data_IF_849414360943
#
_entry.id   IF_849414360943
#
_cell.length_a   1.000
_cell.length_b   1.000
_cell.length_c   1.000
_cell.angle_alpha   90.00
_cell.angle_beta   90.00
_cell.angle_gamma   90.00
#
_symmetry.space_group_name_H-M   'P 1'
#
loop_
_entity.id
_entity.type
_entity.pdbx_description
1 polymer ?
#
# COMPACT_ATOMS: atom_id res chain seq x y z
N UNK A 1 5.33 15.36 -27.60
CA UNK A 1 4.67 14.74 -27.29
C UNK A 1 3.28 15.32 -27.86
N UNK A 2 2.61 15.25 -28.10
CA UNK A 2 0.79 16.34 -27.97
C UNK A 2 -0.05 16.12 -27.43
N UNK A 3 -0.78 16.77 -27.22
CA UNK A 3 -1.93 16.53 -26.50
C UNK A 3 -3.17 15.68 -27.17
N UNK A 4 -3.40 15.53 -28.05
CA UNK A 4 -4.38 14.56 -29.14
C UNK A 4 -4.05 13.17 -28.89
N UNK A 5 -2.36 12.87 -27.75
CA UNK A 5 -2.42 11.25 -27.27
C UNK A 5 -3.17 11.23 -26.09
N UNK A 6 -3.52 11.97 -25.09
CA UNK A 6 -3.93 12.01 -23.74
C UNK A 6 -5.70 11.27 -23.83
N UNK A 7 -5.82 10.28 -23.99
CA UNK A 7 -6.82 9.94 -24.41
C UNK A 7 -7.46 8.69 -23.26
N UNK A 8 -6.71 7.77 -22.47
CA UNK A 8 -7.28 7.84 -21.05
C UNK A 8 -7.52 8.58 -19.43
N UNK A 9 -8.76 8.97 -19.59
CA UNK A 9 -9.42 9.00 -18.15
C UNK A 9 -8.80 8.16 -16.91
N UNK A 10 -8.02 8.88 -16.08
CA UNK A 10 -7.85 8.56 -15.10
C UNK A 10 -8.02 9.36 -13.45
N UNK A 11 -8.15 8.58 -12.63
CA UNK A 11 -8.24 8.98 -11.13
C UNK A 11 -7.57 8.67 -10.31
N UNK A 12 -6.41 10.18 -9.55
CA UNK A 12 -5.64 10.09 -9.17
C UNK A 12 -6.59 10.05 -7.39
N UNK A 13 -5.91 9.20 -6.62
CA UNK A 13 -6.47 9.10 -5.51
C UNK A 13 -5.80 9.25 -4.21
N UNK A 14 -6.41 10.01 -2.90
CA UNK A 14 -5.46 10.08 -2.01
C UNK A 14 -6.38 9.09 -0.64
N UNK A 15 -5.19 8.96 0.22
CA UNK A 15 -5.46 7.89 1.34
C UNK A 15 -6.33 9.25 2.09
N UNK A 16 -8.10 8.60 2.39
CA UNK A 16 -8.56 9.99 3.61
C UNK A 16 -8.82 8.54 4.73
N UNK A 17 -8.95 9.39 5.71
CA UNK A 17 -9.12 8.46 7.09
C UNK A 17 -10.73 8.94 7.65
N UNK A 18 -11.43 8.44 7.30
CA UNK A 18 -12.83 8.82 8.33
C UNK A 18 -12.92 7.98 9.70
N UNK A 19 -13.44 8.15 10.62
CA UNK A 19 -13.18 7.61 11.70
C UNK A 19 -12.13 6.83 11.95
N UNK A 20 -12.09 5.00 12.22
CA UNK A 20 -10.71 4.57 12.13
C UNK A 20 -10.73 3.37 10.96
N UNK A 21 -11.22 4.11 9.63
CA UNK A 21 -11.03 3.19 8.76
C UNK A 21 -10.12 4.63 7.59
N UNK A 22 -9.12 3.99 7.14
CA UNK A 22 -8.61 4.55 6.20
C UNK A 22 -9.03 4.00 4.50
N UNK A 23 -9.65 4.60 3.35
CA UNK A 23 -9.91 4.07 1.76
C UNK A 23 -9.37 4.77 1.03
N UNK A 24 -9.05 4.29 -0.11
CA UNK A 24 -8.33 5.24 -1.41
C UNK A 24 -9.99 6.54 -2.07
N UNK A 25 -9.72 7.26 -1.45
CA UNK A 25 -10.65 8.23 -2.30
C UNK A 25 -9.87 8.81 -3.62
N UNK A 26 -11.11 9.15 -4.55
CA UNK A 26 -10.70 10.32 -5.45
C UNK A 26 -10.52 11.48 -5.28
N UNK A 27 -9.41 12.07 -5.25
CA UNK A 27 -9.11 13.62 -5.58
C UNK A 27 -9.01 14.49 -6.50
N UNK A 28 -9.22 13.73 -7.89
CA UNK A 28 -9.20 13.96 -9.22
C UNK A 28 -9.62 13.39 -10.17
N UNK A 29 -9.97 13.82 -10.90
CA UNK A 29 -9.52 13.18 -12.42
C UNK A 29 -8.99 13.90 -13.46
N UNK A 30 -8.34 13.11 -14.38
CA UNK A 30 -7.12 13.69 -15.86
C UNK A 30 -7.24 12.50 -16.53
N UNK A 31 -6.89 13.39 -17.67
CA UNK A 31 -6.20 13.16 -18.75
C UNK A 31 -5.28 12.69 -18.83
N UNK A 32 -5.11 11.32 -19.06
CA UNK A 32 -3.54 10.71 -19.46
C UNK A 32 -3.13 9.94 -20.75
N UNK A 33 -1.64 9.57 -21.28
CA UNK A 33 -1.56 8.57 -21.95
C UNK A 33 -1.25 7.57 -21.04
N UNK A 34 -1.73 6.24 -21.32
CA UNK A 34 -1.12 5.29 -20.78
C UNK A 34 -0.88 3.98 -21.14
N UNK A 35 0.63 3.56 -20.92
CA UNK A 35 1.28 2.83 -21.39
C UNK A 35 1.62 1.58 -20.70
N UNK A 36 1.17 0.31 -20.69
CA UNK A 36 1.54 -0.90 -20.75
C UNK A 36 3.23 -1.25 -21.09
N UNK A 37 3.93 -1.08 -19.67
CA UNK A 37 5.23 -1.54 -20.00
C UNK A 37 5.86 -2.72 -20.16
N UNK A 38 6.42 -3.81 -21.29
CA UNK A 38 6.95 -4.93 -21.01
C UNK A 38 8.24 -5.30 -19.93
N UNK A 39 8.75 -4.44 -19.11
CA UNK A 39 9.35 -4.40 -17.76
C UNK A 39 8.44 -4.35 -16.44
N UNK A 40 9.26 -5.54 -15.36
CA UNK A 40 8.30 -5.51 -14.25
C UNK A 40 8.46 -4.47 -13.20
N UNK A 41 7.85 -3.91 -12.83
CA UNK A 41 7.55 -2.88 -11.97
C UNK A 41 8.32 -3.14 -10.37
N UNK A 42 9.40 -3.05 -9.44
CA UNK A 42 9.65 -2.84 -8.14
C UNK A 42 9.15 -1.94 -7.09
N UNK A 43 8.01 -2.05 -6.91
CA UNK A 43 7.03 -1.52 -5.49
C UNK A 43 7.38 -1.51 -4.34
N UNK A 44 8.08 -2.49 -4.26
CA UNK A 44 8.69 -3.24 -3.25
C UNK A 44 10.08 -3.85 -3.00
N UNK A 45 10.37 -3.40 -1.36
CA UNK A 45 11.57 -3.32 -1.23
C UNK A 45 12.27 -5.19 -1.50
N UNK A 46 11.23 -5.41 -0.67
CA UNK A 46 11.21 -6.65 -0.25
C UNK A 46 9.77 -7.89 -0.76
N UNK A 47 9.28 -7.62 -1.22
CA UNK A 47 8.00 -7.91 -2.10
C UNK A 47 8.26 -8.81 -3.40
N UNK A 48 7.65 -9.01 -4.48
CA UNK A 48 7.88 -9.42 -5.67
C UNK A 48 7.55 -8.03 -6.34
N UNK A 49 7.81 -8.28 -7.53
CA UNK A 49 7.91 -7.32 -8.70
C UNK A 49 6.19 -7.12 -9.48
N UNK A 50 5.70 -6.41 -9.80
CA UNK A 50 4.03 -5.98 -10.72
C UNK A 50 4.09 -5.90 -11.76
N UNK A 51 3.46 -5.83 -12.44
CA UNK A 51 3.21 -5.01 -14.13
C UNK A 51 3.41 -3.92 -14.20
N UNK A 52 4.28 -3.50 -15.26
CA UNK A 52 4.34 -1.76 -14.73
C UNK A 52 3.42 -1.06 -15.80
N UNK A 53 2.89 0.06 -15.69
CA UNK A 53 2.44 1.17 -16.34
C UNK A 53 2.86 2.55 -16.27
N UNK A 54 3.29 3.00 -17.50
CA UNK A 54 3.62 4.59 -17.96
C UNK A 54 2.68 5.68 -18.12
N UNK A 55 2.26 6.28 -17.45
CA UNK A 55 1.34 7.09 -17.46
C UNK A 55 1.91 8.85 -17.54
N UNK A 56 1.63 9.29 -18.94
CA UNK A 56 2.10 11.06 -19.50
C UNK A 56 1.02 11.42 -19.07
N UNK A 57 1.34 12.89 -18.00
CA UNK A 57 0.16 13.95 -17.54
C UNK A 57 0.86 15.06 -17.33
N UNK A 58 0.06 16.44 -17.52
CA UNK A 58 0.28 17.55 -17.81
C UNK A 58 0.70 18.25 -16.69
N UNK A 59 1.69 18.85 -16.77
CA UNK A 59 2.99 19.17 -15.18
C UNK A 59 1.83 20.07 -14.32
N UNK A 60 0.63 20.65 -14.96
CA UNK A 60 0.38 21.59 -14.17
C UNK A 60 -1.22 21.36 -13.59
N UNK A 61 -1.51 20.24 -13.91
CA UNK A 61 -3.22 19.38 -13.36
C UNK A 61 -3.43 19.22 -11.88
N UNK A 62 -2.45 18.45 -10.92
CA UNK A 62 -2.54 18.73 -9.61
C UNK A 62 -0.84 18.13 -9.09
N UNK A 63 -0.91 18.57 -7.69
CA UNK A 63 0.37 18.38 -6.94
C UNK A 63 0.61 16.48 -6.71
N UNK A 64 1.27 15.98 -7.49
CA UNK A 64 1.16 14.58 -7.54
C UNK A 64 2.68 14.11 -6.98
N UNK A 65 2.17 13.48 -5.89
CA UNK A 65 3.32 12.76 -5.27
C UNK A 65 3.38 11.31 -5.21
N UNK A 66 4.09 10.24 -4.39
CA UNK A 66 4.42 9.00 -4.76
C UNK A 66 3.54 8.46 -3.30
N UNK A 67 2.73 9.39 -2.25
CA UNK A 67 1.94 8.93 -1.74
C UNK A 67 0.43 8.71 -2.35
N UNK A 68 0.46 9.11 -3.37
CA UNK A 68 -1.12 9.14 -4.43
C UNK A 68 -0.82 7.85 -4.66
N UNK A 69 -2.04 7.08 -5.82
CA UNK A 69 -2.17 6.11 -6.17
C UNK A 69 -2.84 6.49 -7.70
N UNK A 70 -2.67 5.64 -8.91
CA UNK A 70 -3.79 5.90 -9.78
C UNK A 70 -5.02 4.80 -9.78
N UNK A 71 -6.56 5.29 -10.55
CA UNK A 71 -7.55 4.35 -10.92
C UNK A 71 -7.84 4.65 -12.44
N UNK A 72 -6.82 3.51 -13.28
CA UNK A 72 -6.80 3.21 -14.72
C UNK A 72 -7.60 1.83 -15.01
N UNK A 73 -9.12 2.08 -15.36
CA UNK A 73 -9.63 1.30 -16.30
C UNK A 73 -10.45 -0.20 -15.20
N UNK A 74 -10.83 0.51 -13.59
CA UNK A 74 -11.03 -0.28 -12.29
C UNK A 74 -9.10 -1.00 -11.74
N UNK A 75 -8.45 -0.99 -12.62
CA UNK A 75 -7.04 -1.45 -11.63
C UNK A 75 -6.47 -0.32 -11.15
N UNK A 76 -6.06 -0.91 -9.53
CA UNK A 76 -5.13 -0.20 -9.13
C UNK A 76 -3.68 0.19 -9.39
N UNK A 77 -3.21 1.23 -9.32
CA UNK A 77 -1.88 1.60 -9.63
C UNK A 77 -1.48 2.19 -8.59
N UNK A 78 0.03 1.78 -7.61
CA UNK A 78 0.62 1.99 -7.08
C UNK A 78 1.85 3.18 -7.48
N UNK A 79 2.02 4.36 -7.41
CA UNK A 79 3.58 4.90 -8.10
C UNK A 79 4.71 4.83 -7.75
N UNK A 80 5.64 4.85 -8.22
CA UNK A 80 7.19 4.08 -7.97
C UNK A 80 7.89 5.26 -8.40
N UNK A 81 8.10 6.25 -9.39
CA UNK A 81 8.50 7.57 -9.89
C UNK A 81 7.66 8.42 -10.08
N UNK A 82 7.78 9.05 -10.48
CA UNK A 82 7.59 10.57 -10.90
C UNK A 82 8.97 11.53 -11.57
N UNK A 83 8.65 11.53 -13.08
CA UNK A 83 9.95 12.41 -13.76
C UNK A 83 9.12 13.71 -14.36
N UNK A 84 9.63 14.83 -14.22
CA UNK A 84 9.47 15.95 -15.09
C UNK A 84 10.17 15.38 -16.34
N UNK A 85 9.69 16.30 -17.45
CA UNK A 85 9.90 16.34 -18.82
C UNK A 85 10.98 17.26 -18.34
N UNK A 86 12.27 17.34 -19.67
CA UNK A 86 12.70 18.63 -19.78
C UNK A 86 12.77 19.93 -20.08
N UNK A 87 10.94 20.18 -20.26
CA UNK A 87 10.74 21.48 -21.02
C UNK A 87 9.02 21.53 -20.11
N UNK A 88 9.01 20.48 -18.90
CA UNK A 88 7.82 21.12 -17.89
C UNK A 88 6.84 21.04 -18.07
N UNK A 89 6.22 20.41 -19.44
CA UNK A 89 5.09 20.67 -19.86
C UNK A 89 3.99 19.33 -19.74
N UNK A 90 4.83 18.03 -19.00
CA UNK A 90 4.30 16.88 -18.75
C UNK A 90 5.37 16.34 -17.59
N UNK A 91 4.76 15.57 -16.54
CA UNK A 91 5.26 14.35 -15.63
C UNK A 91 5.15 13.27 -16.92
N UNK A 92 6.09 12.17 -16.31
CA UNK A 92 6.23 10.80 -16.33
C UNK A 92 5.90 9.63 -15.40
N UNK A 93 4.97 9.20 -14.93
CA UNK A 93 4.71 8.27 -13.71
C UNK A 93 4.73 7.05 -14.05
N UNK A 94 5.71 6.44 -13.62
CA UNK A 94 5.69 5.21 -13.86
C UNK A 94 5.24 4.56 -12.26
N UNK A 95 4.16 3.59 -12.85
CA UNK A 95 3.20 2.66 -11.58
C UNK A 95 3.37 1.46 -11.42
N UNK A 96 3.28 1.15 -10.39
CA UNK A 96 2.91 -0.74 -10.32
C UNK A 96 1.29 -1.51 -10.17
N UNK A 97 0.68 -2.44 -11.14
CA UNK A 97 -0.47 -2.67 -10.64
C UNK A 97 -0.53 -3.51 -10.03
N UNK A 98 -1.56 -3.45 -8.85
CA UNK A 98 -1.65 -3.76 -7.40
C UNK A 98 -3.34 -4.17 -7.49
N UNK A 99 -3.17 -4.91 -6.35
CA UNK A 99 -4.83 -5.12 -5.66
C UNK A 99 -4.94 -5.20 -3.95
N UNK A 100 -5.23 -3.70 -3.96
CA UNK A 100 -5.31 -3.96 -2.29
C UNK A 100 -7.09 -4.62 -2.22
N UNK A 101 -6.22 -4.88 -0.68
CA UNK A 101 -6.90 -5.94 0.23
C UNK A 101 -7.58 -4.99 1.32
N UNK A 102 -8.76 -5.63 1.70
CA UNK A 102 -8.98 -4.71 2.91
C UNK A 102 -8.40 -5.41 4.22
N UNK A 103 -7.33 -4.61 4.86
CA UNK A 103 -6.71 -5.15 6.24
C UNK A 103 -7.43 -4.79 7.41
N UNK A 104 -7.37 -5.37 8.76
CA UNK A 104 -8.30 -5.35 10.05
C UNK A 104 -6.71 -5.03 10.47
N UNK A 105 -7.16 -4.14 11.74
CA UNK A 105 -6.25 -4.71 13.06
C UNK A 105 -7.58 -4.48 14.27
N UNK A 106 -6.94 -4.69 15.88
CA UNK A 106 -8.03 -4.51 16.38
C UNK A 106 -7.04 -4.40 17.50
N UNK A 107 -6.89 -2.53 18.56
CA UNK A 107 -5.95 -2.24 19.68
C UNK A 107 -7.42 -2.08 20.28
N UNK A 108 -6.69 -2.75 21.82
CA UNK A 108 -7.29 -2.07 22.98
C UNK A 108 -7.19 -0.42 23.24
N UNK A 109 -7.98 -0.26 23.27
CA UNK A 109 -8.61 1.70 24.09
C UNK A 109 -7.88 2.01 25.24
N UNK A 110 -7.64 2.89 25.43
CA UNK A 110 -6.65 3.55 26.25
C UNK A 110 -7.55 3.27 27.45
N UNK A 111 -7.05 2.94 28.58
CA UNK A 111 -8.10 2.76 29.93
C UNK A 111 -8.59 3.80 30.74
N UNK A 112 -10.15 4.17 30.43
CA UNK A 112 -10.53 5.35 31.38
C UNK A 112 -10.37 4.80 32.54
N UNK A 113 -10.69 6.13 33.98
CA UNK A 113 -10.88 5.55 34.75
C UNK A 113 -11.91 6.55 35.41
N UNK A 114 -12.43 5.42 36.49
CA UNK A 114 -13.71 5.94 37.44
C UNK A 114 -13.51 7.07 37.96
N UNK A 115 -14.78 7.27 39.10
CA UNK A 115 -14.86 8.34 39.74
C UNK A 115 -13.67 8.04 41.21
N UNK A 116 -13.44 6.81 41.43
CA UNK A 116 -12.45 6.36 42.22
C UNK A 116 -10.84 5.78 41.58
N UNK A 117 -10.21 6.32 40.54
CA UNK A 117 -9.47 6.31 39.90
C UNK A 117 -9.26 4.44 39.36
N UNK A 118 -10.19 4.13 39.38
CA UNK A 118 -9.75 2.55 38.95
C UNK A 118 -9.88 2.60 37.20
N UNK A 119 -8.78 1.56 36.52
CA UNK A 119 -9.14 1.37 34.93
C UNK A 119 -10.92 0.96 34.72
N UNK A 120 -11.03 1.20 34.02
CA UNK A 120 -12.01 0.54 32.79
C UNK A 120 -11.84 0.56 31.41
N UNK A 121 -11.90 -0.69 31.41
CA UNK A 121 -11.42 -0.75 29.49
C UNK A 121 -13.00 -0.77 29.02
N UNK A 122 -12.22 -0.04 27.66
CA UNK A 122 -13.76 -0.14 26.73
C UNK A 122 -13.40 -1.41 25.67
N UNK A 123 -14.53 -1.60 25.10
CA UNK A 123 -13.92 -2.68 24.33
C UNK A 123 -13.30 -2.39 22.79
N UNK A 124 -12.42 -3.30 22.33
CA UNK A 124 -11.15 -2.29 21.48
C UNK A 124 -11.76 -1.98 20.12
N UNK A 125 -10.87 -1.45 19.58
CA UNK A 125 -11.36 -0.82 18.49
C UNK A 125 -10.96 -1.30 17.16
N UNK A 126 -11.72 -1.78 16.32
CA UNK A 126 -11.20 -1.79 15.18
C UNK A 126 -10.67 -0.94 14.05
N UNK A 127 -9.28 -0.77 13.71
CA UNK A 127 -9.03 0.22 12.88
C UNK A 127 -9.21 -0.95 11.32
N UNK A 128 -9.86 -0.09 9.92
CA UNK A 128 -9.50 -0.30 8.71
C UNK A 128 -9.13 0.07 7.89
N UNK A 129 -8.29 -0.45 6.85
CA UNK A 129 -7.29 0.32 6.08
C UNK A 129 -7.09 -0.59 4.46
N UNK A 130 -6.69 -0.08 3.46
CA UNK A 130 -6.00 -0.63 2.33
C UNK A 130 -4.69 -1.00 2.17
N UNK A 131 -4.47 -2.63 2.17
CA UNK A 131 -3.23 -2.62 2.29
C UNK A 131 -2.98 -3.80 0.83
N UNK A 132 -1.14 -4.15 0.38
CA UNK A 132 -1.15 -4.96 -0.66
C UNK A 132 -0.17 -5.41 -0.29
N UNK A 133 -0.24 -7.00 -0.42
CA UNK A 133 -0.01 -8.22 -0.47
C UNK A 133 1.02 -8.51 -1.62
N UNK A 134 2.04 -8.79 -0.87
CA UNK A 134 3.15 -9.18 -1.92
C UNK A 134 3.88 -10.93 -0.95
N UNK A 135 4.57 -11.44 -2.16
CA UNK A 135 5.43 -12.45 -1.70
C UNK A 135 6.59 -12.23 -1.27
N UNK A 136 7.43 -12.47 0.05
CA UNK A 136 8.31 -12.21 0.31
C UNK A 136 9.56 -12.86 -0.46
N UNK A 137 10.21 -11.88 -1.21
CA UNK A 137 11.38 -12.55 -1.68
C UNK A 137 12.77 -13.12 -1.07
N UNK A 138 12.70 -14.59 -1.07
CA UNK A 138 13.79 -14.69 -0.58
C UNK A 138 14.97 -15.07 -1.55
N UNK A 139 16.18 -14.66 -0.91
CA UNK A 139 17.41 -15.04 -1.85
C UNK A 139 17.69 -15.76 -1.22
N UNK A 140 18.37 -17.02 -1.60
CA UNK A 140 18.41 -18.72 -0.99
C UNK A 140 19.88 -18.37 -0.30
N UNK A 141 19.40 -18.40 0.97
CA UNK A 141 20.45 -18.59 1.84
C UNK A 141 20.57 -20.43 2.13
N UNK A 142 21.26 -21.33 2.06
CA UNK A 142 21.24 -22.39 2.44
C UNK A 142 21.33 -22.80 3.91
N UNK A 143 20.41 -22.98 4.69
CA UNK A 143 19.99 -23.12 6.06
C UNK A 143 18.59 -24.67 6.26
N UNK A 144 19.61 -25.21 7.25
CA UNK A 144 19.28 -26.79 7.06
C UNK A 144 17.32 -27.58 6.97
N UNK A 145 17.43 -28.60 7.07
CA UNK A 145 16.12 -28.67 6.80
C UNK A 145 15.21 -29.25 8.01
N UNK A 146 14.83 -28.45 8.65
CA UNK A 146 13.24 -28.74 9.01
C UNK A 146 12.31 -27.85 8.62
N UNK A 147 11.36 -28.54 7.40
CA UNK A 147 10.32 -28.09 6.49
C UNK A 147 8.79 -27.84 7.80
N UNK A 148 8.96 -26.49 8.06
CA UNK A 148 7.85 -25.76 8.44
C UNK A 148 7.21 -24.45 7.22
N UNK A 149 6.22 -25.23 6.54
CA UNK A 149 6.67 -24.15 5.87
C UNK A 149 5.81 -22.73 5.81
N UNK A 150 6.06 -22.05 6.63
CA UNK A 150 6.07 -20.59 6.93
C UNK A 150 5.91 -19.68 5.72
N UNK A 151 4.54 -19.38 5.28
CA UNK A 151 4.20 -18.31 4.33
C UNK A 151 4.66 -16.98 4.91
N UNK A 152 6.17 -16.52 4.72
CA UNK A 152 5.89 -14.68 4.75
C UNK A 152 5.81 -14.56 3.98
N UNK A 153 4.80 -13.08 4.04
CA UNK A 153 4.50 -12.10 3.18
C UNK A 153 5.23 -10.61 3.10
N UNK A 154 4.78 -10.16 2.35
CA UNK A 154 5.36 -8.32 2.62
C UNK A 154 3.51 -7.40 2.66
N UNK A 155 3.56 -6.89 3.48
CA UNK A 155 2.05 -6.35 3.65
C UNK A 155 2.72 -4.59 2.90
N UNK A 156 2.52 -4.04 2.20
CA UNK A 156 2.63 -2.80 2.00
C UNK A 156 1.38 -1.85 2.42
N UNK A 157 1.41 -0.67 2.97
CA UNK A 157 0.07 0.14 3.21
C UNK A 157 0.49 1.42 3.01
N UNK A 158 -0.25 2.51 3.02
CA UNK A 158 0.17 3.66 2.71
C UNK A 158 0.43 4.31 4.24
N UNK A 159 1.47 5.13 4.09
CA UNK A 159 2.16 5.62 5.44
C UNK A 159 1.77 6.37 6.42
N UNK A 160 0.33 6.46 6.45
CA UNK A 160 -0.71 7.47 7.24
C UNK A 160 -1.01 6.10 8.08
N UNK A 161 -0.84 4.90 8.00
CA UNK A 161 -1.04 3.89 8.56
C UNK A 161 0.06 3.50 9.49
N UNK A 162 0.34 3.00 10.42
CA UNK A 162 1.55 2.39 11.29
C UNK A 162 0.96 0.79 11.78
N UNK A 163 1.59 0.09 11.80
CA UNK A 163 1.51 -1.30 12.51
C UNK A 163 2.95 -1.37 13.13
N UNK A 164 2.12 -2.15 14.67
CA UNK A 164 3.67 -2.77 15.56
C UNK A 164 4.04 -4.01 15.42
N UNK A 165 5.01 -4.51 15.41
CA UNK A 165 5.75 -6.26 15.56
C UNK A 165 5.15 -6.69 16.96
N UNK A 166 4.48 -8.06 16.49
CA UNK A 166 3.26 -8.82 17.43
C UNK A 166 1.88 -8.37 17.06
N UNK A 167 1.61 -7.55 16.13
CA UNK A 167 0.54 -7.54 16.49
C UNK A 167 -0.24 -7.85 15.37
N UNK A 168 -1.92 -8.52 15.27
CA UNK A 168 -2.42 -9.08 14.50
C UNK A 168 -3.29 -8.23 13.55
N UNK A 169 -2.84 -8.43 12.28
CA UNK A 169 -3.57 -8.01 11.11
C UNK A 169 -4.61 -9.68 10.15
N UNK A 170 -5.46 -8.74 10.74
CA UNK A 170 -6.61 -9.33 9.67
C UNK A 170 -6.80 -9.77 8.27
N UNK A 171 -6.13 -10.46 6.93
CA UNK A 171 -6.74 -9.61 5.28
C UNK A 171 -7.65 -11.24 5.15
N UNK A 172 -8.75 -11.06 4.57
CA UNK A 172 -9.60 -11.85 3.76
C UNK A 172 -9.80 -13.18 4.99
N UNK A 173 -9.90 -12.79 5.87
CA UNK A 173 -10.35 -13.65 7.00
C UNK A 173 -9.15 -14.71 7.94
N UNK A 174 -7.87 -14.19 7.12
CA UNK A 174 -6.31 -15.22 7.65
C UNK A 174 -6.23 -13.79 8.49
N UNK A 175 -5.77 -14.36 9.90
CA UNK A 175 -4.70 -13.71 11.21
C UNK A 175 -3.04 -14.24 10.88
N UNK A 176 -2.77 -12.60 10.21
CA UNK A 176 -1.06 -12.68 10.06
C UNK A 176 -0.66 -11.94 11.41
N UNK A 177 0.76 -12.29 11.88
CA UNK A 177 1.20 -11.63 12.62
C UNK A 177 2.61 -11.08 11.97
N UNK A 178 2.75 -9.65 12.61
CA UNK A 178 3.87 -8.66 12.39
C UNK A 178 5.20 -8.92 12.75
N UNK A 179 5.78 -9.63 11.95
CA UNK A 179 7.11 -9.86 12.41
C UNK A 179 8.26 -8.85 12.10
N UNK A 180 8.35 -7.63 11.36
CA UNK A 180 8.64 -6.86 11.75
C UNK A 180 8.78 -5.60 10.26
N UNK A 181 9.21 -4.41 10.89
CA UNK A 181 8.79 -3.26 10.38
C UNK A 181 9.69 -2.50 9.53
N UNK A 182 9.47 -2.31 8.40
CA UNK A 182 10.39 -1.38 7.26
C UNK A 182 9.62 -0.08 6.79
N UNK A 183 9.78 1.18 7.77
CA UNK A 183 9.16 1.86 7.75
C UNK A 183 9.93 3.39 7.10
N UNK A 184 11.55 2.93 7.20
CA UNK A 184 12.14 3.95 6.43
C UNK A 184 11.78 4.85 5.08
N UNK A 185 10.91 4.22 4.52
CA UNK A 185 10.26 4.66 3.34
C UNK A 185 9.98 5.64 3.36
N UNK A 186 10.00 7.21 2.61
CA UNK A 186 8.79 8.24 2.76
C UNK A 186 7.63 7.85 2.11
N UNK A 187 7.12 7.63 1.43
CA UNK A 187 5.92 7.28 1.09
C UNK A 187 4.60 6.16 1.51
N UNK A 188 5.94 5.28 2.04
CA UNK A 188 4.70 3.70 2.61
C UNK A 188 5.19 3.01 3.42
N UNK A 189 4.57 2.11 4.20
CA UNK A 189 5.50 1.17 4.93
C UNK A 189 5.45 -0.49 4.38
N UNK A 190 6.44 -1.01 4.80
CA UNK A 190 6.14 -2.63 4.20
C UNK A 190 6.74 -3.13 5.66
N UNK A 191 5.46 -4.21 5.70
CA UNK A 191 5.76 -4.98 7.21
C UNK A 191 6.30 -6.64 6.46
N UNK A 192 6.81 -7.41 6.97
CA UNK A 192 6.63 -8.54 7.15
C UNK A 192 5.90 -9.43 8.07
N UNK A 193 5.17 -10.32 7.03
CA UNK A 193 3.96 -10.82 8.49
C UNK A 193 3.97 -12.52 7.93
N UNK A 194 3.20 -12.99 9.07
CA UNK A 194 3.09 -14.67 8.91
C UNK A 194 1.75 -15.10 9.22
N UNK A 195 1.32 -15.75 8.35
CA UNK A 195 0.02 -16.48 9.05
C UNK A 195 0.83 -17.61 9.51
N UNK A 196 0.06 -17.90 11.31
CA UNK A 196 -0.11 -18.95 12.07
C UNK A 196 -1.08 -19.97 11.61
N UNK A 197 -0.93 -20.60 10.46
CA UNK A 197 -1.42 -21.91 10.65
C UNK A 197 -1.09 -23.00 11.25
N UNK A 198 -2.26 -22.81 12.37
CA UNK A 198 -2.19 -24.04 13.61
C UNK A 198 -2.36 -25.26 12.62
N UNK A 199 -1.28 -26.11 12.29
CA UNK A 199 -1.45 -27.37 11.90
C UNK A 199 -2.02 -28.29 13.01
#
# INVERSE_FOLDING_TARGET
MNVGEMQDLIQILSIEQADNSYSWETATEIWSKAERQTTRNIYSNFGQSAKSVKFTIREYEYDLSLHNAIRWNDLHCILTDIIHTENREFIIVTAALVNPQVCTIKRDSEPGYDSLNRPVYSEPISIIFPGILAEKFNRNIQEQPMTTIETSLILIIPKAITLQEGELVTIDNTDYEVQLAHTLDEFKNEYEIISRRNV
#
